data_IF_935211117865
#
_entry.id   IF_935211117865
#
_cell.length_a   1.000
_cell.length_b   1.000
_cell.length_c   1.000
_cell.angle_alpha   90.00
_cell.angle_beta   90.00
_cell.angle_gamma   90.00
#
_symmetry.space_group_name_H-M   'P 1'
#
loop_
_entity.id
_entity.type
_entity.pdbx_description
1 polymer ?
#
# COMPACT_ATOMS: atom_id res chain seq x y z
N UNK A 1 -5.24 -8.34 -6.99
CA UNK A 1 -5.99 -9.08 -8.33
C UNK A 1 -6.82 -8.51 -9.14
N UNK A 2 -7.48 -7.46 -7.98
CA UNK A 2 -8.16 -6.76 -8.79
C UNK A 2 -7.90 -5.44 -9.40
N UNK A 3 -6.77 -5.28 -9.33
CA UNK A 3 -6.32 -3.79 -9.91
C UNK A 3 -5.15 -4.45 -11.10
N UNK A 4 -4.97 -5.13 -11.34
CA UNK A 4 -4.47 -5.82 -12.67
C UNK A 4 -5.49 -5.86 -13.97
N UNK A 5 -5.00 -5.86 -14.98
CA UNK A 5 -5.33 -5.57 -16.63
C UNK A 5 -6.07 -6.94 -16.55
N UNK A 6 -6.93 -7.44 -17.46
CA UNK A 6 -7.50 -8.84 -17.80
C UNK A 6 -5.99 -9.38 -18.75
N UNK A 7 -5.91 -8.60 -19.56
CA UNK A 7 -4.54 -9.04 -20.27
C UNK A 7 -3.39 -9.63 -19.66
N UNK A 8 -2.85 -9.07 -18.14
CA UNK A 8 -1.96 -9.29 -16.95
C UNK A 8 -2.18 -10.07 -16.30
N UNK A 9 -2.28 -11.58 -16.99
CA UNK A 9 -2.41 -13.06 -15.78
C UNK A 9 -1.08 -12.99 -15.17
N UNK A 10 -0.24 -12.62 -15.19
CA UNK A 10 1.51 -13.14 -14.84
C UNK A 10 1.06 -13.60 -13.45
N UNK A 11 0.28 -12.88 -12.69
CA UNK A 11 0.14 -13.41 -11.00
C UNK A 11 -0.32 -14.72 -11.11
N UNK A 12 -1.51 -14.86 -11.87
CA UNK A 12 -2.27 -16.09 -12.29
C UNK A 12 -0.88 -17.13 -12.43
N UNK A 13 -0.34 -16.80 -13.24
CA UNK A 13 0.58 -18.13 -13.78
C UNK A 13 1.79 -18.54 -12.59
N UNK A 14 1.99 -17.94 -11.83
CA UNK A 14 2.73 -18.07 -10.72
C UNK A 14 2.34 -18.87 -9.85
N UNK A 15 0.69 -17.97 -9.46
CA UNK A 15 -0.02 -19.20 -8.69
C UNK A 15 -0.63 -20.48 -9.34
N UNK A 16 0.04 -20.57 -10.32
CA UNK A 16 -0.79 -21.69 -10.62
C UNK A 16 0.43 -22.64 -11.32
N UNK A 17 1.91 -22.19 -10.88
CA UNK A 17 2.66 -22.94 -10.81
C UNK A 17 3.17 -23.40 -9.63
N UNK A 18 2.70 -22.51 -8.44
CA UNK A 18 2.91 -23.11 -7.36
C UNK A 18 1.98 -24.34 -6.44
N UNK A 19 1.03 -24.09 -7.55
CA UNK A 19 0.36 -25.27 -7.32
C UNK A 19 0.43 -26.43 -7.81
N UNK A 20 0.80 -26.56 -8.88
CA UNK A 20 1.08 -27.65 -9.82
C UNK A 20 2.24 -28.67 -9.14
N UNK A 21 3.34 -27.82 -8.18
CA UNK A 21 4.59 -28.52 -6.90
C UNK A 21 3.94 -28.76 -6.08
N UNK A 22 2.69 -28.80 -5.49
CA UNK A 22 2.40 -29.64 -4.43
C UNK A 22 1.75 -30.83 -4.45
N UNK A 23 1.80 -31.51 -3.54
CA UNK A 23 1.58 -32.96 -3.80
C UNK A 23 -0.01 -33.05 -3.97
N UNK A 24 -0.10 -33.85 -4.86
CA UNK A 24 -2.23 -33.79 -5.60
C UNK A 24 -2.73 -34.80 -4.40
N UNK A 25 -2.05 -35.63 -3.30
CA UNK A 25 -3.07 -36.45 -2.68
C UNK A 25 -2.86 -35.80 -1.11
N UNK A 26 -2.01 -34.55 -1.13
CA UNK A 26 -2.11 -33.98 -0.25
C UNK A 26 -3.31 -32.32 0.23
N UNK A 27 -3.72 -32.15 1.10
CA UNK A 27 -4.52 -30.78 1.37
C UNK A 27 -3.30 -29.84 1.06
N UNK A 28 -4.18 -28.85 0.19
CA UNK A 28 -3.07 -27.96 0.50
C UNK A 28 -2.68 -26.90 1.71
N UNK A 29 -2.07 -26.34 2.08
CA UNK A 29 -1.64 -25.78 3.14
C UNK A 29 -2.19 -24.26 3.23
N UNK A 30 -3.32 -23.92 3.74
CA UNK A 30 -3.25 -22.92 3.87
C UNK A 30 -2.76 -21.74 3.79
N UNK A 31 -1.74 -21.79 5.07
CA UNK A 31 -0.71 -20.79 5.48
C UNK A 31 0.49 -20.82 4.54
N UNK A 32 0.78 -22.06 3.80
CA UNK A 32 2.37 -21.98 2.63
C UNK A 32 1.33 -21.45 1.77
N UNK A 33 -0.07 -21.56 0.91
CA UNK A 33 -0.65 -20.74 0.01
C UNK A 33 -0.29 -19.54 0.17
N UNK A 34 -0.65 -18.92 1.35
CA UNK A 34 -1.04 -17.39 1.79
C UNK A 34 0.45 -16.59 1.86
N UNK A 35 1.68 -17.65 2.19
CA UNK A 35 2.69 -17.45 2.36
C UNK A 35 3.23 -17.12 1.15
N UNK A 36 2.71 -17.63 -0.10
CA UNK A 36 3.29 -17.73 -1.92
C UNK A 36 2.66 -16.20 -2.25
N UNK A 37 1.49 -15.92 -1.82
CA UNK A 37 0.83 -15.07 -2.64
C UNK A 37 1.48 -13.77 -2.05
N UNK A 38 1.99 -13.53 -0.76
CA UNK A 38 2.64 -12.46 -0.15
C UNK A 38 3.35 -12.26 -0.75
N UNK A 39 4.49 -13.51 -0.90
CA UNK A 39 5.43 -13.23 -1.64
C UNK A 39 5.47 -12.99 -3.22
N UNK A 40 4.56 -13.30 -3.88
CA UNK A 40 4.54 -12.85 -5.22
C UNK A 40 3.88 -11.95 -5.25
N UNK A 41 3.35 -10.85 -4.09
CA UNK A 41 3.02 -9.50 -4.02
C UNK A 41 4.03 -9.01 -4.14
N UNK A 42 4.86 -9.54 -2.99
CA UNK A 42 6.35 -8.66 -2.85
C UNK A 42 7.04 -8.52 -3.84
N UNK A 43 7.12 -9.21 -4.44
CA UNK A 43 8.28 -9.22 -5.20
C UNK A 43 7.63 -8.27 -6.69
N UNK A 44 6.42 -8.40 -6.95
CA UNK A 44 5.97 -7.62 -7.83
C UNK A 44 5.59 -5.96 -7.43
N UNK A 45 5.78 -5.74 -6.18
CA UNK A 45 5.93 -4.34 -5.89
C UNK A 45 7.28 -4.17 -5.82
N UNK A 46 8.26 -4.56 -5.03
CA UNK A 46 9.53 -4.15 -5.04
C UNK A 46 10.70 -4.44 -6.47
N UNK A 47 10.54 -6.00 -6.59
CA UNK A 47 11.54 -6.42 -7.71
C UNK A 47 11.12 -5.88 -9.09
N UNK A 48 10.10 -6.30 -9.48
CA UNK A 48 9.22 -5.55 -10.72
C UNK A 48 9.41 -4.17 -10.74
N UNK A 49 8.96 -3.45 -9.71
CA UNK A 49 8.78 -2.07 -9.80
C UNK A 49 10.12 -1.20 -9.58
N UNK A 50 11.33 -1.88 -8.71
CA UNK A 50 12.57 -1.39 -9.29
C UNK A 50 13.06 -1.36 -10.39
N UNK A 51 12.53 -2.40 -11.51
CA UNK A 51 13.08 -2.82 -12.11
C UNK A 51 14.65 -4.06 -12.22
N UNK A 52 14.53 -4.49 -11.04
CA UNK A 52 15.06 -5.42 -10.91
C UNK A 52 15.49 -6.80 -11.44
N UNK A 53 14.04 -7.33 -11.49
CA UNK A 53 13.13 -8.48 -11.66
C UNK A 53 12.24 -8.52 -12.69
N UNK A 54 12.52 -8.89 -14.40
CA UNK A 54 11.07 -9.37 -15.06
C UNK A 54 10.31 -10.04 -13.86
N UNK A 55 8.88 -9.77 -14.11
CA UNK A 55 8.05 -10.65 -14.28
C UNK A 55 8.06 -12.23 -14.10
N UNK A 56 8.71 -12.32 -15.63
CA UNK A 56 8.57 -13.38 -15.85
C UNK A 56 9.84 -14.49 -15.01
N UNK A 57 10.32 -14.02 -14.54
CA UNK A 57 11.42 -14.20 -13.62
C UNK A 57 10.95 -14.43 -12.26
N UNK A 58 10.71 -13.44 -12.10
CA UNK A 58 9.28 -14.04 -10.39
C UNK A 58 8.68 -14.97 -10.59
N UNK A 59 8.05 -15.15 -11.50
CA UNK A 59 6.96 -16.15 -11.83
C UNK A 59 7.37 -17.50 -11.56
N UNK A 60 8.89 -17.82 -12.44
CA UNK A 60 9.39 -18.73 -12.81
C UNK A 60 10.10 -19.68 -11.45
N UNK A 61 10.19 -18.82 -9.96
CA UNK A 61 11.07 -18.99 -8.72
C UNK A 61 10.10 -20.06 -8.83
N UNK A 62 8.93 -20.37 -8.52
CA UNK A 62 7.80 -21.36 -7.80
C UNK A 62 7.69 -21.29 -6.55
N UNK A 63 8.11 -21.86 -5.60
CA UNK A 63 7.83 -21.89 -4.20
C UNK A 63 8.07 -20.45 -3.19
N UNK A 64 9.39 -19.86 -3.98
CA UNK A 64 10.01 -19.05 -3.26
C UNK A 64 9.39 -17.74 -4.07
N UNK A 65 8.66 -17.13 -4.30
CA UNK A 65 8.24 -15.83 -5.50
C UNK A 65 9.69 -14.56 -4.31
N UNK A 66 9.52 -14.34 -3.27
CA UNK A 66 10.36 -12.90 -2.60
C UNK A 66 10.25 -14.08 -1.01
N UNK A 67 11.76 -13.29 -0.53
CA UNK A 67 12.62 -13.65 0.50
C UNK A 67 13.20 -12.52 1.26
N UNK A 68 13.15 -12.22 2.62
CA UNK A 68 13.91 -11.12 3.12
C UNK A 68 14.76 -10.95 3.13
N UNK A 69 15.83 -12.29 2.79
CA UNK A 69 17.47 -12.34 2.46
C UNK A 69 17.38 -11.55 1.24
N UNK A 70 16.44 -11.42 0.32
CA UNK A 70 16.37 -10.85 -0.97
C UNK A 70 16.35 -9.19 -1.06
N UNK A 71 16.03 -8.94 0.39
CA UNK A 71 15.75 -7.20 0.26
C UNK A 71 17.53 -7.06 0.39
N UNK A 72 18.28 -6.25 -0.54
CA UNK A 72 18.80 -5.82 -0.86
C UNK A 72 19.25 -4.43 -0.62
N UNK A 73 20.32 -3.71 -0.42
CA UNK A 73 20.60 -2.33 -0.30
C UNK A 73 20.19 -1.46 -1.70
N UNK A 74 20.18 -2.17 -2.72
CA UNK A 74 20.17 -1.40 -3.86
C UNK A 74 18.70 -1.24 -4.05
N UNK A 75 17.66 -2.32 -3.60
CA UNK A 75 16.55 -2.31 -3.46
C UNK A 75 15.39 -1.39 -2.49
N UNK A 76 16.19 -1.18 -1.28
CA UNK A 76 15.76 -0.29 -0.09
C UNK A 76 16.10 0.76 -0.59
N UNK A 77 17.17 1.59 -1.25
CA UNK A 77 17.88 3.07 -2.31
C UNK A 77 16.86 3.18 -2.95
N UNK A 78 15.98 2.02 -3.85
CA UNK A 78 14.90 2.31 -5.64
C UNK A 78 14.09 2.58 -4.95
N UNK A 79 13.06 2.06 -3.38
CA UNK A 79 11.96 2.36 -3.53
C UNK A 79 11.34 3.64 -2.91
N UNK A 80 12.05 4.49 -2.00
CA UNK A 80 11.50 5.99 -2.34
C UNK A 80 11.38 6.70 -3.67
N UNK A 81 12.24 6.33 -4.68
CA UNK A 81 12.17 6.83 -5.66
C UNK A 81 11.05 6.45 -6.61
N UNK A 82 10.60 5.36 -6.44
CA UNK A 82 9.74 5.28 -7.14
C UNK A 82 8.12 5.46 -6.71
N UNK A 83 8.42 5.75 -5.36
CA UNK A 83 6.75 5.77 -4.95
C UNK A 83 6.58 7.54 -5.21
N UNK A 84 6.93 8.17 -6.12
CA UNK A 84 6.13 9.65 -6.64
C UNK A 84 5.03 9.50 -7.52
N UNK A 85 4.08 10.32 -7.61
CA UNK A 85 3.53 10.62 -8.84
C UNK A 85 3.94 10.39 -10.19
N UNK A 86 3.06 9.90 -10.94
CA UNK A 86 3.56 9.31 -12.43
C UNK A 86 4.58 7.95 -12.42
N UNK A 87 5.38 7.51 -11.10
CA UNK A 87 5.57 6.17 -11.18
C UNK A 87 5.22 5.01 -9.90
N UNK A 88 4.36 5.98 -8.82
CA UNK A 88 3.73 5.01 -8.14
C UNK A 88 2.62 4.08 -8.59
N UNK A 89 2.62 3.10 -8.89
CA UNK A 89 1.54 1.78 -9.72
C UNK A 89 0.25 1.67 -8.92
N UNK A 90 -0.58 1.30 -9.53
CA UNK A 90 -2.17 0.65 -8.66
C UNK A 90 -1.76 -0.35 -7.41
N UNK A 91 -0.98 -1.55 -7.86
CA UNK A 91 -0.25 -2.88 -6.99
C UNK A 91 -0.11 -1.66 -5.70
N UNK A 92 1.38 -0.26 -5.73
CA UNK A 92 1.91 0.31 -4.58
C UNK A 92 0.74 0.07 -3.65
N UNK A 93 -0.16 0.71 -4.06
CA UNK A 93 -1.39 1.09 -3.21
C UNK A 93 -2.67 0.48 -2.53
N UNK A 94 -2.58 -1.00 -3.48
CA UNK A 94 -3.48 -1.98 -2.91
C UNK A 94 -2.72 -2.76 -2.29
N UNK A 95 -1.61 -3.03 -2.66
CA UNK A 95 -0.64 -3.68 -1.47
C UNK A 95 -0.43 -2.68 -0.34
N UNK A 96 0.16 -1.47 -0.22
CA UNK A 96 -0.31 -0.85 1.07
C UNK A 96 -1.53 -1.15 1.76
N UNK A 97 -2.40 -1.14 1.28
CA UNK A 97 -3.86 -0.90 2.05
C UNK A 97 -4.40 -2.39 2.14
N UNK A 98 -3.59 -3.40 1.35
CA UNK A 98 -3.45 -4.89 2.22
C UNK A 98 -2.75 -4.86 3.53
N UNK A 99 -1.66 -4.02 3.90
CA UNK A 99 -0.66 -4.16 4.86
C UNK A 99 -1.50 -3.17 6.19
N UNK A 100 -2.15 -2.51 5.47
CA UNK A 100 -3.00 -1.59 6.73
C UNK A 100 -3.86 -2.34 7.30
N UNK A 101 -4.39 -3.37 6.67
CA UNK A 101 -5.49 -4.13 7.07
C UNK A 101 -5.64 -5.12 7.71
N UNK A 102 -4.03 -5.84 7.57
CA UNK A 102 -3.19 -6.34 8.32
C UNK A 102 -2.94 -5.74 9.29
N UNK A 103 -2.46 -4.63 9.57
CA UNK A 103 -2.22 -4.08 11.06
C UNK A 103 -3.51 -3.96 12.03
N UNK A 104 -4.60 -3.30 11.21
CA UNK A 104 -5.50 -2.85 11.57
C UNK A 104 -6.58 -4.36 12.55
N UNK A 105 -6.18 -5.54 11.34
CA UNK A 105 -6.77 -6.15 12.19
C UNK A 105 -6.19 -7.10 13.52
N UNK A 106 -4.75 -7.01 13.19
CA UNK A 106 -3.76 -7.53 14.38
C UNK A 106 -3.89 -6.71 15.98
N UNK A 107 -4.12 -5.51 15.74
CA UNK A 107 -4.22 -4.02 16.76
C UNK A 107 -5.57 -4.16 17.27
N UNK A 108 -6.66 -4.76 17.18
CA UNK A 108 -7.75 -4.62 18.06
C UNK A 108 -8.01 -3.44 17.68
N UNK A 109 -7.69 -2.52 16.73
CA UNK A 109 -8.15 -0.55 16.33
C UNK A 109 -9.57 -0.35 16.80
N UNK A 110 -10.02 0.25 17.39
CA UNK A 110 -10.82 1.42 17.31
C UNK A 110 -12.08 1.66 15.84
N UNK A 111 -10.83 1.70 15.12
CA UNK A 111 -11.24 1.81 13.71
C UNK A 111 -11.63 0.39 12.92
N UNK A 112 -12.43 -0.15 13.64
CA UNK A 112 -12.05 -2.14 13.62
C UNK A 112 -13.63 -1.86 12.51
N UNK A 113 -14.36 -1.04 12.20
CA UNK A 113 -15.56 -1.09 11.60
C UNK A 113 -14.77 -0.90 10.08
N UNK A 114 -14.23 0.16 9.81
CA UNK A 114 -13.37 0.30 8.50
C UNK A 114 -12.72 -1.21 7.97
N UNK A 115 -11.60 -1.45 8.72
CA UNK A 115 -11.53 -2.57 8.21
C UNK A 115 -12.01 -3.93 7.80
N UNK A 116 -12.80 -4.05 8.98
CA UNK A 116 -13.81 -4.82 8.62
C UNK A 116 -15.13 -5.00 7.25
N UNK A 117 -15.05 -4.01 6.21
CA UNK A 117 -16.06 -3.36 5.73
C UNK A 117 -14.98 -3.09 4.72
N UNK A 118 -13.94 -3.16 4.85
CA UNK A 118 -12.86 -2.87 3.87
C UNK A 118 -13.24 -4.19 2.47
N UNK A 119 -12.89 -3.01 1.37
CA UNK A 119 -13.55 -4.23 0.29
C UNK A 119 -12.24 -3.62 -0.41
N UNK A 120 -11.48 -5.40 -0.91
CA UNK A 120 -10.43 -5.02 -2.51
C UNK A 120 -11.08 -4.52 -3.73
N UNK A 121 -11.19 -3.76 -4.38
CA UNK A 121 -12.41 -3.49 -5.51
C UNK A 121 -11.37 -2.73 -6.75
N UNK A 122 -11.49 -3.41 -7.86
CA UNK A 122 -11.11 -2.53 -8.76
C UNK A 122 -11.35 -1.64 -9.70
N UNK A 123 -12.61 -0.61 -8.97
CA UNK A 123 -13.26 0.58 -9.39
C UNK A 123 -12.05 1.90 -8.81
N UNK A 124 -10.96 1.57 -7.59
CA UNK A 124 -9.84 2.02 -7.10
C UNK A 124 -8.81 2.49 -8.47
N UNK A 125 -8.99 3.09 -9.38
CA UNK A 125 -7.81 3.37 -10.28
C UNK A 125 -7.26 4.84 -10.69
N UNK A 126 -7.79 5.94 -10.10
CA UNK A 126 -7.34 7.19 -10.09
C UNK A 126 -6.45 7.14 -9.09
N UNK A 127 -5.30 8.04 -9.20
CA UNK A 127 -3.80 8.84 -8.62
C UNK A 127 -4.73 10.22 -8.37
N UNK A 128 -5.23 10.21 -6.81
CA UNK A 128 -5.72 11.72 -6.90
C UNK A 128 -4.38 12.50 -5.80
N UNK A 129 -3.92 13.52 -5.76
CA UNK A 129 -3.30 14.85 -4.76
C UNK A 129 -4.19 15.06 -3.86
N UNK A 130 -3.84 14.82 -2.33
CA UNK A 130 -4.79 15.44 -1.48
C UNK A 130 -4.79 17.11 -1.05
N UNK A 131 -3.47 17.17 -1.31
CA UNK A 131 -3.42 18.83 -1.75
C UNK A 131 -3.41 19.28 -3.08
N UNK A 132 -4.01 20.30 -3.90
CA UNK A 132 -3.89 19.74 -5.19
C UNK A 132 -2.89 20.83 -6.16
N UNK A 133 -2.80 20.40 -7.03
CA UNK A 133 -1.83 20.54 -8.28
C UNK A 133 -1.85 22.53 -8.69
N UNK A 134 -3.07 22.51 -8.30
CA UNK A 134 -3.50 23.73 -9.48
C UNK A 134 -3.54 24.96 -7.41
N UNK A 135 -2.88 26.16 -7.52
CA UNK A 135 -2.72 26.80 -6.61
C UNK A 135 -4.53 27.57 -5.68
N UNK A 136 -4.79 27.15 -4.97
CA UNK A 136 -6.24 27.48 -4.67
C UNK A 136 -5.44 29.05 -4.07
N UNK A 137 -5.06 29.57 -3.31
CA UNK A 137 -5.04 30.74 -2.91
C UNK A 137 -3.63 31.19 -3.00
N UNK A 138 -3.10 32.14 -3.18
CA UNK A 138 -1.82 33.21 -3.71
C UNK A 138 -0.98 32.69 -2.73
N UNK A 139 0.38 32.25 -2.79
CA UNK A 139 1.76 31.41 -1.59
C UNK A 139 1.10 29.93 -1.58
N UNK A 140 -0.20 29.22 -1.67
CA UNK A 140 -0.17 27.99 -0.55
C UNK A 140 0.17 26.82 -2.26
N UNK A 141 0.99 27.16 -2.87
CA UNK A 141 1.65 26.51 -3.77
C UNK A 141 2.65 25.75 -3.44
N UNK A 142 2.69 24.30 -2.90
CA UNK A 142 3.70 23.39 -2.68
C UNK A 142 4.69 23.13 -3.97
N UNK A 143 5.96 22.96 -3.05
CA UNK A 143 7.37 22.74 -4.21
C UNK A 143 6.99 20.93 -4.83
N UNK A 144 7.23 20.88 -5.84
CA UNK A 144 7.26 19.65 -6.81
C UNK A 144 7.38 18.49 -5.81
N UNK A 145 8.23 18.05 -5.00
CA UNK A 145 8.67 17.44 -4.52
C UNK A 145 7.75 16.88 -3.42
N UNK A 146 7.29 17.74 -2.34
CA UNK A 146 5.82 17.50 -1.73
C UNK A 146 4.99 17.02 -2.03
N UNK A 147 4.74 17.75 -3.40
CA UNK A 147 2.93 17.80 -4.76
C UNK A 147 2.97 16.54 -4.66
N UNK A 148 3.94 15.98 -4.86
CA UNK A 148 4.34 14.76 -5.85
C UNK A 148 4.67 13.20 -4.97
N UNK A 149 4.92 13.38 -3.90
CA UNK A 149 5.31 12.51 -2.69
C UNK A 149 4.21 11.57 -2.60
N UNK A 150 4.36 10.63 -2.03
CA UNK A 150 3.60 9.76 -1.80
C UNK A 150 2.46 9.98 -1.04
N UNK A 151 3.43 10.61 -0.11
CA UNK A 151 2.83 11.05 1.36
C UNK A 151 1.62 12.08 0.74
N UNK A 152 1.08 12.54 -0.14
CA UNK A 152 0.62 13.18 -0.68
C UNK A 152 -0.70 13.11 -2.22
N UNK A 153 -0.20 11.56 -2.32
CA UNK A 153 -1.12 10.61 -2.89
C UNK A 153 -1.89 10.01 -2.26
N UNK A 154 -3.41 9.56 -2.95
CA UNK A 154 -4.31 8.52 -2.53
C UNK A 154 -4.99 7.87 -4.11
N UNK A 155 -5.37 6.81 -3.75
CA UNK A 155 -6.06 5.55 -4.54
C UNK A 155 -7.85 5.97 -4.51
N UNK A 156 -8.45 6.65 -5.39
CA UNK A 156 -9.91 7.14 -5.52
C UNK A 156 -10.01 6.19 -6.35
N UNK A 157 -11.48 5.78 -6.52
CA UNK A 157 -12.86 6.02 -8.18
C UNK A 157 -12.58 6.83 -9.00
N UNK A 158 -12.96 6.81 -10.17
CA UNK A 158 -12.31 7.68 -11.32
C UNK A 158 -13.83 8.86 -10.71
N UNK A 159 -15.01 8.62 -10.45
CA UNK A 159 -16.62 9.07 -10.14
C UNK A 159 -15.60 10.27 -9.13
N UNK A 160 -15.12 9.60 -8.18
CA UNK A 160 -14.81 10.09 -6.97
C UNK A 160 -13.60 11.30 -7.26
N UNK A 161 -12.39 10.95 -8.09
CA UNK A 161 -11.36 11.87 -8.38
C UNK A 161 -12.30 13.02 -9.53
N UNK A 162 -13.14 12.88 -10.20
CA UNK A 162 -13.72 14.26 -10.75
C UNK A 162 -14.67 14.98 -9.67
N UNK A 163 -15.61 14.15 -8.92
CA UNK A 163 -15.76 15.17 -7.91
C UNK A 163 -15.01 16.14 -7.52
N UNK A 164 -14.06 15.12 -6.73
CA UNK A 164 -12.83 15.75 -5.38
C UNK A 164 -12.02 17.48 -6.37
N UNK A 165 -12.25 17.36 -7.79
CA UNK A 165 -11.62 18.00 -8.52
C UNK A 165 -10.25 18.86 -8.31
N UNK A 166 -10.21 20.48 -7.66
CA UNK A 166 -9.27 21.43 -7.13
C UNK A 166 -9.67 21.62 -6.05
N UNK A 167 -10.68 21.18 -5.30
CA UNK A 167 -11.02 21.62 -3.76
C UNK A 167 -9.58 21.34 -2.97
N UNK A 168 -10.07 22.00 -1.78
CA UNK A 168 -9.02 21.86 -0.71
C UNK A 168 -8.67 20.45 -0.55
N UNK A 169 -7.83 20.25 0.75
CA UNK A 169 -7.14 19.11 1.50
C UNK A 169 -8.69 18.68 2.54
N UNK A 170 -9.19 19.90 3.16
CA UNK A 170 -10.20 19.57 4.28
C UNK A 170 -11.79 19.61 3.33
N UNK A 171 -12.00 20.07 2.35
CA UNK A 171 -13.11 19.60 1.58
C UNK A 171 -13.20 18.06 0.66
N UNK A 172 -12.03 18.05 0.50
CA UNK A 172 -11.65 16.36 -0.28
C UNK A 172 -12.25 15.81 0.57
N UNK A 173 -11.57 15.88 1.80
CA UNK A 173 -11.46 14.87 3.11
C UNK A 173 -13.25 14.72 3.80
N UNK A 174 -14.01 15.85 3.41
CA UNK A 174 -15.62 15.47 4.06
C UNK A 174 -16.05 14.98 2.56
N UNK A 175 -15.75 14.71 1.59
CA UNK A 175 -16.25 13.90 0.39
C UNK A 175 -15.93 12.94 1.00
N UNK A 176 -14.48 12.41 1.15
CA UNK A 176 -14.07 10.89 0.97
C UNK A 176 -14.52 10.35 1.88
N UNK A 177 -14.25 11.23 3.28
CA UNK A 177 -15.33 10.56 4.22
C UNK A 177 -16.72 10.57 4.63
N UNK A 178 -17.30 11.04 3.22
CA UNK A 178 -19.17 11.00 3.14
C UNK A 178 -19.57 9.43 2.53
N UNK A 179 -18.33 8.86 2.31
CA UNK A 179 -18.23 7.52 1.48
C UNK A 179 -17.32 6.56 1.79
N UNK A 180 -17.63 6.61 2.66
CA UNK A 180 -16.44 5.55 3.54
C UNK A 180 -16.02 4.39 2.93
N UNK A 181 -16.84 3.20 2.78
CA UNK A 181 -17.15 2.09 2.45
C UNK A 181 -16.35 1.64 1.39
N UNK A 182 -15.88 3.00 0.09
CA UNK A 182 -15.22 2.60 -1.11
C UNK A 182 -14.13 3.21 -1.29
N UNK A 183 -13.78 3.87 0.17
CA UNK A 183 -12.39 4.45 0.22
C UNK A 183 -10.98 3.27 0.43
N UNK A 184 -9.87 3.80 -0.17
CA UNK A 184 -8.87 3.14 0.17
C UNK A 184 -7.98 3.21 1.70
N UNK A 185 -7.89 2.48 2.71
CA UNK A 185 -7.56 2.02 3.80
C UNK A 185 -6.16 3.60 3.83
N UNK A 186 -5.47 3.74 3.13
CA UNK A 186 -4.57 5.01 2.96
C UNK A 186 -5.11 6.37 3.10
N UNK A 187 -6.37 5.99 2.88
CA UNK A 187 -7.51 7.39 3.06
C UNK A 187 -7.43 8.13 4.21
N UNK A 188 -7.55 6.80 5.30
CA UNK A 188 -8.25 6.93 6.67
C UNK A 188 -6.78 7.29 7.18
N UNK A 189 -5.74 6.37 7.05
CA UNK A 189 -4.75 7.17 7.71
C UNK A 189 -4.28 8.28 7.44
N UNK A 190 -4.56 9.06 5.72
CA UNK A 190 -4.50 10.00 5.76
C UNK A 190 -5.26 11.51 6.62
N UNK A 191 -6.55 11.02 6.56
CA UNK A 191 -7.23 11.68 7.55
C UNK A 191 -7.07 11.20 9.10
N UNK A 192 -6.57 10.66 9.43
CA UNK A 192 -6.27 10.57 10.59
C UNK A 192 -5.14 11.25 11.14
N UNK A 193 -3.69 11.67 10.27
CA UNK A 193 -3.41 12.77 10.58
C UNK A 193 -3.66 14.26 9.69
N UNK A 194 -4.62 14.34 9.20
CA UNK A 194 -5.00 15.65 8.92
C UNK A 194 -6.13 15.91 10.67
N UNK A 195 -6.74 15.31 10.97
CA UNK A 195 -7.47 15.39 12.05
C UNK A 195 -6.16 15.80 13.43
N UNK A 196 -5.47 14.51 13.57
CA UNK A 196 -4.52 15.22 14.25
C UNK A 196 -3.66 16.61 14.39
N UNK A 197 -3.32 16.84 13.40
CA UNK A 197 -2.45 18.33 13.26
C UNK A 197 -3.45 19.29 12.66
N UNK A 198 -5.09 19.13 12.71
CA UNK A 198 -5.56 20.07 12.49
C UNK A 198 -5.89 20.72 10.95
N UNK A 199 -4.96 20.21 10.18
CA UNK A 199 -4.17 20.77 8.80
C UNK A 199 -3.60 19.85 8.25
N UNK A 200 -3.71 19.94 6.57
CA UNK A 200 -3.05 19.17 5.77
C UNK A 200 -1.52 19.70 4.88
N UNK A 201 -0.66 20.26 6.15
CA UNK A 201 0.69 20.66 5.54
C UNK A 201 1.79 19.57 5.12
N UNK A 202 2.30 19.89 3.96
CA UNK A 202 3.35 19.02 3.80
C UNK A 202 4.63 19.16 4.29
N UNK A 203 5.36 19.80 5.68
CA UNK A 203 6.40 19.29 6.29
C UNK A 203 5.64 18.84 7.62
N UNK A 204 4.40 18.57 7.70
CA UNK A 204 4.03 18.16 8.85
C UNK A 204 3.00 16.95 8.79
N UNK A 205 1.78 16.90 8.26
CA UNK A 205 0.87 15.84 8.25
C UNK A 205 0.89 15.16 7.55
N UNK A 206 1.28 15.49 6.49
CA UNK A 206 1.88 14.68 4.84
C UNK A 206 3.05 14.12 5.04
N UNK A 207 4.01 14.78 5.78
CA UNK A 207 5.57 13.93 5.62
C UNK A 207 5.33 13.23 6.75
N UNK A 208 4.66 13.32 8.52
CA UNK A 208 4.55 12.37 8.87
C UNK A 208 3.74 10.59 8.72
N UNK A 209 2.73 11.25 7.77
CA UNK A 209 1.80 9.82 6.78
C UNK A 209 2.92 9.15 6.09
N UNK A 210 3.45 9.99 5.33
CA UNK A 210 4.49 9.41 4.33
C UNK A 210 5.47 8.57 4.80
N UNK A 211 6.10 8.90 5.76
CA UNK A 211 7.02 8.22 7.03
C UNK A 211 6.49 7.03 7.68
N UNK A 212 5.22 6.92 8.09
CA UNK A 212 4.53 6.00 8.14
C UNK A 212 4.35 4.84 7.28
N UNK A 213 4.04 5.42 6.24
CA UNK A 213 3.29 4.14 4.75
C UNK A 213 4.72 3.28 4.68
N UNK A 214 5.90 4.07 4.61
CA UNK A 214 7.38 3.97 3.81
C UNK A 214 7.73 2.64 5.19
N UNK A 215 7.65 3.22 6.25
CA UNK A 215 8.28 2.22 7.60
C UNK A 215 7.46 1.08 7.17
N UNK A 216 6.34 1.08 7.14
CA UNK A 216 5.41 -0.37 6.94
C UNK A 216 5.90 -0.99 6.27
N UNK A 217 5.95 -0.20 4.61
CA UNK A 217 6.15 -1.26 3.63
C UNK A 217 7.49 -1.77 3.97
N UNK A 218 8.69 -0.67 4.47
CA UNK A 218 9.95 -1.57 4.76
C UNK A 218 9.50 -2.61 5.63
N UNK A 219 8.96 -2.83 6.51
CA UNK A 219 9.14 -3.62 7.18
C UNK A 219 8.06 -5.01 6.90
N UNK A 220 7.09 -5.09 6.06
CA UNK A 220 6.55 -5.98 5.43
C UNK A 220 7.61 -7.17 4.49
N UNK A 221 8.45 -5.67 4.05
CA UNK A 221 9.97 -6.52 3.05
C UNK A 221 10.98 -7.21 3.99
N UNK A 222 11.35 -6.66 5.30
CA UNK A 222 11.89 -7.16 6.11
C UNK A 222 11.71 -8.58 6.41
N UNK A 223 10.01 -9.25 6.39
CA UNK A 223 9.68 -9.74 7.08
C UNK A 223 9.59 -10.98 6.35
N UNK A 224 9.77 -12.32 6.51
CA UNK A 224 9.36 -13.26 5.47
C UNK A 224 8.14 -13.49 5.54
N UNK A 225 7.03 -13.46 6.14
CA UNK A 225 5.57 -13.46 6.31
C UNK A 225 4.92 -12.13 6.60
N UNK A 226 3.83 -11.96 6.54
CA UNK A 226 3.17 -10.68 6.64
C UNK A 226 2.28 -10.83 7.91
N UNK A 227 1.70 -11.87 8.12
CA UNK A 227 0.86 -12.70 9.47
C UNK A 227 1.10 -11.78 10.81
N UNK A 228 1.96 -11.32 11.28
CA UNK A 228 2.81 -10.75 12.29
C UNK A 228 3.23 -9.65 12.32
N UNK A 229 2.60 -8.69 11.18
CA UNK A 229 2.81 -7.10 11.19
C UNK A 229 2.10 -6.65 12.27
N UNK A 230 2.23 -6.05 12.84
CA UNK A 230 1.95 -5.19 14.10
C UNK A 230 2.12 -6.01 15.45
N UNK A 231 2.34 -7.45 15.69
CA UNK A 231 2.79 -8.05 16.95
C UNK A 231 3.88 -7.90 17.50
N UNK A 232 5.04 -7.34 16.46
CA UNK A 232 6.79 -7.12 17.14
C UNK A 232 6.53 -5.84 18.03
N UNK A 233 5.97 -4.90 17.83
CA UNK A 233 6.01 -3.66 19.10
C UNK A 233 5.29 -3.65 20.34
N UNK A 234 4.96 -4.59 20.91
CA UNK A 234 4.53 -4.84 22.01
C UNK A 234 5.88 -5.73 23.08
N UNK A 235 6.62 -6.24 22.68
CA UNK A 235 7.39 -7.07 23.17
C UNK A 235 8.68 -6.62 23.67
N UNK A 236 8.66 -4.90 23.68
CA UNK A 236 10.05 -4.22 23.53
C UNK A 236 9.65 -3.03 24.29
N UNK A 237 8.66 -3.26 25.07
CA UNK A 237 8.28 -1.61 26.30
C UNK A 237 8.61 -2.72 27.29
N UNK A 238 8.11 -4.32 27.67
CA UNK A 238 8.82 -4.51 29.12
C UNK A 238 9.57 -4.96 29.78
N UNK A 239 11.00 -4.47 29.33
CA UNK A 239 12.67 -4.97 29.62
C UNK A 239 13.38 -3.68 30.20
N UNK A 240 12.71 -2.97 31.16
CA UNK A 240 13.66 -1.82 31.75
C UNK A 240 12.90 -1.93 33.07
N UNK A 241 12.66 -2.61 33.85
CA UNK A 241 12.78 -2.37 35.43
C UNK A 241 13.82 -2.20 36.35
#
# INVERSE_FOLDING_TARGET
>A
VSYMLPTRKHWLQGVLRWLYRQDIDAPIDAQAFLLALEGLAKAFVLEEGCGAVTYEAIVRRGERFFTAREWSSDLRNALPKQWIYGKTRLIDFNFLDYLLWLQAKNEGNPHVQVWREFEFTSTRRSVEHLHPQTELVEGDKWAGEHLHAFGNLCLVSHAMNSRLSNSGPEDKFKQLMSEKKSQSLKVFAMHSEFVKQRQWAAEVAMHQHEEKMLALMQQAFEADGLINLGIAQTTQKEGVL
#
